data_IF_264802421834
#
_entry.id   IF_264802421834
#
_cell.length_a   1.000
_cell.length_b   1.000
_cell.length_c   1.000
_cell.angle_alpha   90.00
_cell.angle_beta   90.00
_cell.angle_gamma   90.00
#
_symmetry.space_group_name_H-M   'P 1'
#
loop_
_entity.id
_entity.type
_entity.pdbx_description
1 polymer ?
#
# COMPACT_ATOMS: atom_id res chain seq x y z
N UNK A 1 47.09 26.86 62.65
CA UNK A 1 47.21 27.15 60.73
C UNK A 1 47.17 28.74 60.57
N UNK A 2 48.04 28.92 60.26
CA UNK A 2 48.17 30.18 59.40
C UNK A 2 46.74 31.15 58.80
N UNK A 3 46.29 31.84 59.16
CA UNK A 3 45.13 32.50 58.26
C UNK A 3 45.32 32.65 56.99
N UNK A 4 46.78 32.81 56.19
CA UNK A 4 46.49 32.78 54.75
C UNK A 4 46.87 31.80 54.21
N UNK A 5 46.89 30.37 55.53
CA UNK A 5 46.80 28.96 54.56
C UNK A 5 45.44 28.75 54.60
N UNK A 6 44.31 28.98 55.78
CA UNK A 6 43.36 28.84 55.36
C UNK A 6 42.55 29.68 53.80
N UNK A 7 43.18 30.52 54.11
CA UNK A 7 42.29 31.43 52.74
C UNK A 7 43.03 31.04 51.09
N UNK A 8 44.07 30.65 51.07
CA UNK A 8 44.67 29.46 50.05
C UNK A 8 43.92 28.47 49.98
N UNK A 9 43.48 27.48 50.79
CA UNK A 9 42.60 26.21 50.84
C UNK A 9 41.51 26.35 50.40
N UNK A 10 41.09 27.84 50.85
CA UNK A 10 39.72 28.05 50.40
C UNK A 10 39.47 28.63 49.07
N UNK A 11 40.21 29.24 48.47
CA UNK A 11 40.19 29.61 46.98
C UNK A 11 40.54 28.14 46.19
N UNK A 12 41.73 27.64 46.25
CA UNK A 12 41.78 26.01 45.99
C UNK A 12 40.64 25.36 45.48
N UNK A 13 39.44 25.56 46.88
CA UNK A 13 38.50 24.62 46.87
C UNK A 13 37.41 25.24 45.94
N UNK A 14 37.37 26.10 45.59
CA UNK A 14 36.37 26.99 44.94
C UNK A 14 36.46 27.01 43.25
N UNK A 15 38.19 26.83 43.54
CA UNK A 15 38.63 26.58 41.83
C UNK A 15 38.22 25.32 41.54
N UNK A 16 38.32 24.08 42.31
CA UNK A 16 38.27 22.81 42.09
C UNK A 16 36.76 22.40 41.98
N UNK A 17 35.65 23.04 42.39
CA UNK A 17 34.24 22.96 42.46
C UNK A 17 34.05 24.02 41.05
N UNK A 18 34.42 25.07 40.70
CA UNK A 18 34.04 25.78 39.44
C UNK A 18 34.81 24.85 38.34
N UNK A 19 35.74 24.66 38.53
CA UNK A 19 36.08 23.01 37.62
C UNK A 19 34.93 22.30 37.23
N UNK A 20 34.95 21.52 38.03
CA UNK A 20 33.67 20.20 38.20
C UNK A 20 32.41 20.80 37.46
N UNK A 21 31.99 21.85 37.95
CA UNK A 21 30.75 22.40 37.49
C UNK A 21 31.01 23.12 36.47
N UNK A 22 31.90 24.03 35.54
CA UNK A 22 32.48 24.60 34.43
C UNK A 22 32.37 23.71 33.61
N UNK A 23 33.49 22.59 33.69
CA UNK A 23 33.85 21.96 32.50
C UNK A 23 32.76 21.11 31.54
N UNK A 24 31.78 20.48 32.45
CA UNK A 24 30.55 19.92 31.82
C UNK A 24 29.83 20.92 31.05
N UNK A 25 29.97 22.03 31.83
CA UNK A 25 28.96 22.85 31.14
C UNK A 25 29.68 23.13 29.60
N UNK A 26 30.78 23.51 29.59
CA UNK A 26 31.58 23.56 28.49
C UNK A 26 31.75 22.66 27.92
N UNK A 27 31.91 21.75 27.53
CA UNK A 27 31.92 20.54 27.44
C UNK A 27 30.65 19.76 26.41
N UNK A 28 29.63 20.12 27.60
CA UNK A 28 27.84 20.09 26.43
C UNK A 28 28.02 21.00 25.51
N UNK A 29 28.11 22.39 25.34
CA UNK A 29 28.63 23.58 24.40
C UNK A 29 29.41 23.20 23.31
N UNK A 30 30.43 22.60 23.66
CA UNK A 30 31.14 21.99 22.39
C UNK A 30 30.19 20.94 21.59
N UNK A 31 29.35 22.03 20.32
CA UNK A 31 29.19 21.01 19.22
C UNK A 31 30.52 20.42 19.09
N UNK A 32 30.56 19.37 18.56
CA UNK A 32 31.84 18.59 18.21
C UNK A 32 31.57 18.95 16.65
N UNK A 33 32.20 20.03 16.05
CA UNK A 33 32.35 19.92 14.65
C UNK A 33 33.26 18.81 13.94
N UNK A 34 33.01 17.40 14.35
CA UNK A 34 33.69 16.53 13.94
C UNK A 34 32.54 15.82 13.01
N UNK A 35 32.79 15.83 11.46
CA UNK A 35 31.95 15.15 10.78
C UNK A 35 32.04 13.26 10.84
N UNK A 36 31.84 12.84 12.05
CA UNK A 36 31.74 11.67 12.28
C UNK A 36 30.70 11.16 12.06
N UNK A 37 29.56 11.90 11.73
CA UNK A 37 27.92 11.60 10.95
C UNK A 37 28.15 12.07 9.54
N UNK A 38 28.90 12.31 9.46
CA UNK A 38 28.57 12.92 7.37
C UNK A 38 28.87 14.87 7.75
N UNK A 39 28.85 15.13 6.46
CA UNK A 39 28.50 16.71 6.70
C UNK A 39 27.54 16.79 5.63
N UNK A 40 26.71 18.08 5.33
CA UNK A 40 25.78 18.37 4.58
C UNK A 40 25.66 20.20 4.72
N UNK A 41 26.00 20.22 3.13
CA UNK A 41 25.82 21.56 2.39
C UNK A 41 24.68 21.65 1.52
N UNK A 42 24.04 23.07 1.42
CA UNK A 42 23.72 23.20 -0.44
C UNK A 42 24.89 22.81 -1.22
N UNK A 43 24.42 22.88 -2.46
CA UNK A 43 25.08 22.58 -3.51
C UNK A 43 25.49 23.82 -4.37
N UNK A 44 26.62 23.85 -4.39
CA UNK A 44 27.25 25.25 -5.61
C UNK A 44 26.08 25.00 -6.96
N UNK A 45 26.14 25.71 -7.63
CA UNK A 45 25.60 26.24 -8.49
C UNK A 45 26.31 25.07 -9.89
N UNK A 46 27.58 25.07 -9.52
CA UNK A 46 28.39 24.52 -10.75
C UNK A 46 28.63 22.65 -10.23
N UNK A 47 27.75 22.38 -9.24
CA UNK A 47 27.91 20.98 -8.69
C UNK A 47 26.49 20.61 -9.43
N UNK A 48 25.13 21.75 -9.26
CA UNK A 48 24.26 21.21 -9.64
C UNK A 48 24.35 20.73 -11.18
N UNK A 49 24.97 22.36 -11.61
CA UNK A 49 25.14 22.15 -13.28
C UNK A 49 26.00 20.44 -13.91
N UNK A 50 26.90 20.32 -12.94
CA UNK A 50 27.45 19.11 -13.19
C UNK A 50 26.45 17.71 -12.93
N UNK A 51 25.96 18.02 -11.94
CA UNK A 51 25.47 16.61 -11.25
C UNK A 51 23.75 16.36 -11.58
N UNK A 52 23.35 17.11 -12.31
CA UNK A 52 21.72 17.33 -12.95
C UNK A 52 21.59 17.29 -13.75
N UNK A 53 20.63 16.68 -14.95
CA UNK A 53 20.24 17.10 -15.96
C UNK A 53 19.84 18.01 -16.14
N UNK A 54 19.91 19.22 -16.96
CA UNK A 54 19.18 20.59 -17.22
C UNK A 54 18.91 20.47 -18.97
N UNK A 55 17.42 21.16 -18.97
CA UNK A 55 16.42 21.17 -19.68
C UNK A 55 15.61 22.24 -19.65
N UNK A 56 15.29 22.74 -20.97
CA UNK A 56 14.03 23.80 -20.86
C UNK A 56 13.12 23.26 -20.36
N UNK A 57 11.54 24.02 -19.74
CA UNK A 57 10.39 23.67 -19.24
C UNK A 57 9.81 23.65 -20.71
N UNK A 58 9.78 24.68 -21.29
CA UNK A 58 8.88 24.07 -22.52
C UNK A 58 9.46 22.93 -23.38
N UNK A 59 10.60 22.45 -23.50
CA UNK A 59 10.88 21.12 -23.95
C UNK A 59 11.36 20.15 -23.07
N UNK A 60 10.69 19.52 -22.10
CA UNK A 60 11.09 18.38 -21.62
C UNK A 60 11.11 17.29 -22.08
N UNK A 61 12.53 16.32 -22.45
CA UNK A 61 12.33 14.80 -23.25
C UNK A 61 11.91 13.93 -21.86
N UNK A 62 12.54 14.04 -20.80
CA UNK A 62 12.87 12.88 -19.97
C UNK A 62 12.05 13.19 -18.41
N UNK A 63 11.14 12.56 -17.68
CA UNK A 63 10.90 12.61 -16.29
C UNK A 63 11.98 12.27 -15.25
N UNK A 64 11.74 13.03 -14.31
CA UNK A 64 12.76 13.10 -13.18
C UNK A 64 12.63 13.52 -12.31
N UNK A 65 13.40 13.92 -11.25
CA UNK A 65 12.87 14.66 -10.17
C UNK A 65 13.35 16.20 -9.98
N UNK A 66 12.59 16.96 -10.45
CA UNK A 66 12.78 18.75 -10.26
C UNK A 66 14.02 19.43 -8.94
N UNK A 67 14.96 19.40 -8.84
CA UNK A 67 16.03 19.96 -7.71
C UNK A 67 15.94 21.06 -8.16
N UNK A 68 15.93 22.00 -9.29
CA UNK A 68 16.46 23.52 -8.93
C UNK A 68 15.57 24.07 -10.42
N UNK A 69 15.06 25.10 -10.45
CA UNK A 69 14.20 25.65 -11.57
C UNK A 69 15.05 27.07 -11.60
N UNK A 70 15.52 27.50 -12.49
CA UNK A 70 15.78 29.25 -12.69
C UNK A 70 14.60 29.56 -13.78
N UNK A 71 13.71 30.92 -13.45
CA UNK A 71 13.01 32.01 -13.55
C UNK A 71 13.37 32.47 -15.53
N UNK A 72 14.68 32.80 -14.99
CA UNK A 72 15.00 34.40 -16.08
C UNK A 72 15.50 33.15 -17.36
N UNK A 73 15.75 32.14 -17.27
CA UNK A 73 16.26 31.24 -18.47
C UNK A 73 15.17 30.45 -18.78
N UNK A 74 14.42 30.25 -17.84
CA UNK A 74 13.23 29.02 -18.15
C UNK A 74 14.01 27.95 -18.23
N UNK A 75 15.08 27.19 -17.32
CA UNK A 75 15.79 26.13 -17.26
C UNK A 75 15.29 25.29 -15.79
N UNK A 76 14.72 23.91 -16.21
CA UNK A 76 15.08 23.32 -14.78
C UNK A 76 15.94 21.99 -14.57
N UNK A 77 16.76 21.71 -13.46
CA UNK A 77 17.68 20.96 -13.43
C UNK A 77 16.84 19.43 -12.85
N UNK A 78 16.82 18.60 -12.65
CA UNK A 78 16.18 16.92 -12.42
C UNK A 78 16.74 16.01 -12.17
N UNK A 79 16.83 15.65 -11.64
CA UNK A 79 17.29 13.91 -11.11
C UNK A 79 16.90 12.94 -12.25
N UNK A 80 17.65 12.66 -13.35
CA UNK A 80 16.73 11.42 -14.24
C UNK A 80 17.23 9.91 -13.10
N UNK A 81 17.78 9.48 -12.55
CA UNK A 81 17.89 8.49 -11.58
C UNK A 81 16.21 8.26 -10.75
N UNK A 82 15.98 7.37 -10.56
CA UNK A 82 14.73 7.10 -10.15
C UNK A 82 14.49 7.49 -8.07
N UNK A 83 15.19 8.07 -7.85
CA UNK A 83 15.45 8.04 -6.37
C UNK A 83 14.10 7.98 -5.80
N UNK A 84 14.38 7.82 -4.04
CA UNK A 84 13.56 8.03 -3.42
C UNK A 84 13.31 9.11 -2.89
N UNK A 85 12.53 10.44 -2.66
CA UNK A 85 12.77 11.40 -1.91
C UNK A 85 11.55 11.73 -0.61
N UNK A 86 12.20 12.08 0.47
CA UNK A 86 11.40 12.66 1.44
C UNK A 86 11.47 14.00 2.19
N UNK A 87 9.91 14.73 1.66
CA UNK A 87 10.02 16.17 2.38
C UNK A 87 9.54 15.95 3.87
N UNK A 88 10.18 16.68 4.83
CA UNK A 88 10.19 16.98 6.13
C UNK A 88 9.56 17.97 6.27
N UNK A 89 8.48 18.76 7.03
CA UNK A 89 7.51 19.82 7.22
C UNK A 89 6.42 19.33 7.99
N UNK A 90 6.32 21.23 9.01
CA UNK A 90 4.98 21.04 9.73
C UNK A 90 4.10 20.78 8.67
N UNK A 91 2.59 20.89 9.05
CA UNK A 91 1.43 21.01 8.67
C UNK A 91 1.32 22.77 7.71
N UNK A 92 1.21 22.71 6.73
CA UNK A 92 1.17 24.53 6.29
C UNK A 92 2.41 24.90 5.99
N UNK A 93 3.35 24.57 5.82
CA UNK A 93 4.93 24.85 5.52
C UNK A 93 5.17 24.57 4.24
N UNK A 94 3.77 24.46 3.03
CA UNK A 94 4.09 24.25 1.51
C UNK A 94 4.07 23.45 1.11
N UNK A 95 4.82 21.98 1.89
CA UNK A 95 5.47 20.84 0.98
C UNK A 95 4.39 20.27 -0.36
N UNK A 96 3.11 20.61 -0.36
CA UNK A 96 1.96 20.30 -1.39
C UNK A 96 2.53 21.19 -2.62
N UNK A 97 2.36 22.05 -2.27
CA UNK A 97 2.30 23.88 -3.25
C UNK A 97 4.13 23.58 -3.92
N UNK A 98 4.84 23.78 -3.00
CA UNK A 98 6.29 23.60 -3.44
C UNK A 98 6.83 22.53 -3.84
N UNK A 99 6.73 21.28 -3.71
CA UNK A 99 6.74 19.79 -4.07
C UNK A 99 6.26 19.05 -5.30
N UNK A 100 4.80 18.93 -4.66
CA UNK A 100 4.22 18.04 -5.44
C UNK A 100 3.40 18.19 -6.52
N UNK A 101 3.03 19.15 -5.96
CA UNK A 101 2.14 19.94 -7.67
C UNK A 101 3.27 20.37 -8.49
N UNK A 102 4.22 21.35 -8.15
CA UNK A 102 5.12 21.16 -9.18
C UNK A 102 5.90 19.62 -9.87
N UNK A 103 6.36 18.94 -8.97
CA UNK A 103 6.77 17.58 -9.34
C UNK A 103 5.53 16.79 -10.63
N UNK A 104 4.04 16.72 -9.94
CA UNK A 104 2.84 16.74 -11.21
C UNK A 104 2.85 17.39 -12.97
N UNK A 105 3.08 18.97 -12.55
CA UNK A 105 3.28 19.69 -13.48
C UNK A 105 4.59 19.15 -14.40
N UNK A 106 5.78 18.82 -13.67
CA UNK A 106 6.46 18.46 -14.66
C UNK A 106 6.87 17.29 -14.92
N UNK A 107 6.25 16.34 -14.25
CA UNK A 107 5.72 15.05 -15.15
C UNK A 107 4.69 15.45 -16.34
N UNK A 108 3.67 15.69 -16.29
CA UNK A 108 2.73 15.87 -17.04
C UNK A 108 3.20 16.61 -18.07
N UNK A 109 4.27 17.80 -18.65
CA UNK A 109 5.15 18.61 -19.11
C UNK A 109 6.08 18.02 -20.33
N UNK A 110 6.48 16.52 -20.07
CA UNK A 110 7.49 15.80 -20.25
C UNK A 110 6.66 14.86 -21.44
N UNK A 111 7.90 14.78 -22.64
CA UNK A 111 6.99 14.22 -24.10
C UNK A 111 7.28 12.69 -23.77
N UNK A 112 8.33 12.04 -22.79
CA UNK A 112 7.98 10.90 -22.34
C UNK A 112 7.46 10.95 -20.80
N UNK A 113 5.58 10.55 -21.09
CA UNK A 113 5.63 11.01 -20.12
C UNK A 113 5.05 9.22 -18.97
N UNK A 114 4.74 9.62 -17.68
CA UNK A 114 4.74 8.49 -16.72
C UNK A 114 3.43 8.53 -16.19
N UNK A 115 2.71 7.18 -16.07
CA UNK A 115 1.97 7.26 -15.10
C UNK A 115 2.04 7.72 -13.62
N UNK A 116 0.98 8.32 -12.64
CA UNK A 116 1.20 9.01 -11.52
C UNK A 116 0.25 8.21 -10.29
N UNK A 117 0.64 7.69 -9.48
CA UNK A 117 -0.10 7.25 -7.90
C UNK A 117 -0.10 8.52 -6.92
N UNK A 118 -1.32 9.24 -6.51
CA UNK A 118 -1.18 10.00 -5.55
C UNK A 118 -2.31 9.77 -4.84
N UNK A 119 -1.34 9.68 -3.40
CA UNK A 119 -2.43 9.89 -2.30
C UNK A 119 -2.52 11.21 -1.60
N UNK A 120 -3.69 11.33 -1.56
CA UNK A 120 -4.01 13.14 -1.53
C UNK A 120 -4.99 12.76 -0.27
N UNK A 121 -4.80 13.26 1.07
CA UNK A 121 -5.62 12.86 2.01
C UNK A 121 -6.96 13.86 2.34
N UNK A 122 -7.05 15.21 1.64
CA UNK A 122 -7.32 15.96 1.75
C UNK A 122 -8.22 16.16 -0.02
N UNK A 123 -7.73 15.71 -0.69
CA UNK A 123 -8.26 15.92 -2.42
C UNK A 123 -7.80 17.71 -2.94
N UNK A 124 -6.66 17.90 -1.90
CA UNK A 124 -5.85 19.44 -2.61
C UNK A 124 -5.29 19.54 -3.75
N UNK A 125 -4.75 17.89 -4.08
CA UNK A 125 -4.03 17.60 -4.97
C UNK A 125 -4.51 17.43 -6.03
N UNK A 126 -5.60 16.58 -5.84
CA UNK A 126 -6.46 16.36 -7.03
C UNK A 126 -7.37 17.89 -7.53
N UNK A 127 -8.16 18.61 -7.06
CA UNK A 127 -8.57 19.85 -7.04
C UNK A 127 -7.75 20.31 -7.85
N UNK A 128 -6.34 20.89 -7.42
CA UNK A 128 -5.18 21.52 -8.10
C UNK A 128 -5.19 20.70 -9.46
N UNK A 129 -4.61 19.72 -9.58
CA UNK A 129 -4.29 19.46 -10.93
C UNK A 129 -4.72 18.48 -12.27
N UNK A 130 -5.90 17.70 -11.08
CA UNK A 130 -6.53 17.03 -12.32
C UNK A 130 -6.77 17.77 -13.64
N UNK A 131 -7.31 18.80 -14.06
CA UNK A 131 -7.91 19.63 -15.05
C UNK A 131 -6.56 19.93 -15.97
N UNK A 132 -5.63 20.16 -15.55
CA UNK A 132 -4.34 20.03 -16.13
C UNK A 132 -4.13 18.70 -16.55
N UNK A 133 -3.69 17.70 -15.72
CA UNK A 133 -3.71 16.47 -16.04
C UNK A 133 -4.40 15.86 -17.45
N UNK A 134 -5.40 16.09 -16.82
CA UNK A 134 -6.43 15.88 -18.27
C UNK A 134 -6.62 16.67 -19.53
N UNK A 135 -6.24 18.07 -19.15
CA UNK A 135 -6.12 18.65 -20.61
C UNK A 135 -4.61 17.84 -21.17
N UNK A 136 -3.56 17.92 -20.61
CA UNK A 136 -2.29 16.86 -21.16
C UNK A 136 -2.49 15.65 -21.66
N UNK A 137 -3.62 15.10 -21.53
CA UNK A 137 -4.08 13.71 -22.19
C UNK A 137 -3.78 12.48 -21.37
N UNK A 138 -3.89 12.92 -19.97
CA UNK A 138 -4.24 11.93 -19.02
C UNK A 138 -5.63 11.29 -18.79
N UNK A 139 -5.07 9.90 -18.35
CA UNK A 139 -6.87 9.28 -18.12
C UNK A 139 -6.74 9.72 -16.28
N UNK A 140 -7.42 10.79 -15.73
CA UNK A 140 -7.80 10.86 -14.27
C UNK A 140 -8.74 10.04 -14.11
N UNK A 141 -8.12 9.17 -12.68
CA UNK A 141 -8.95 8.10 -12.13
C UNK A 141 -8.93 8.60 -10.85
N UNK A 142 -9.79 8.42 -9.83
CA UNK A 142 -10.54 8.69 -8.41
C UNK A 142 -10.97 7.68 -7.80
N UNK A 143 -9.77 7.56 -6.74
CA UNK A 143 -10.96 6.52 -5.40
C UNK A 143 -10.88 7.53 -4.71
N UNK A 144 -12.46 7.71 -3.97
CA UNK A 144 -12.61 9.36 -3.24
C UNK A 144 -13.65 8.22 -1.99
N UNK A 145 -12.66 8.32 -0.63
CA UNK A 145 -13.67 6.67 0.35
C UNK A 145 -14.13 8.34 0.83
N UNK A 146 -13.84 9.08 0.79
CA UNK A 146 -15.31 10.99 1.79
C UNK A 146 -16.38 10.69 0.78
N UNK A 147 -16.13 11.14 -0.57
CA UNK A 147 -17.15 10.93 -1.42
C UNK A 147 -17.30 9.55 -2.59
N UNK A 148 -17.78 9.12 -1.84
CA UNK A 148 -17.90 7.66 -2.25
C UNK A 148 -19.24 8.03 -4.06
N UNK A 149 -19.37 8.79 -4.21
CA UNK A 149 -20.35 9.06 -5.33
C UNK A 149 -19.67 9.72 -6.43
N UNK A 150 -18.82 10.24 -5.78
CA UNK A 150 -17.96 10.81 -7.23
C UNK A 150 -16.54 9.99 -7.62
N UNK A 151 -16.47 8.97 -6.90
CA UNK A 151 -15.52 7.96 -7.00
C UNK A 151 -15.76 6.85 -8.30
N UNK A 152 -14.11 7.22 -9.40
CA UNK A 152 -14.27 5.57 -9.65
C UNK A 152 -14.36 4.42 -8.24
N UNK A 153 -14.61 3.05 -8.90
CA UNK A 153 -14.84 1.75 -7.72
C UNK A 153 -14.02 0.76 -8.76
N UNK A 154 -13.30 0.28 -7.17
CA UNK A 154 -12.27 -1.07 -7.02
C UNK A 154 -12.57 -2.03 -6.61
N UNK A 155 -12.51 -3.21 -7.09
CA UNK A 155 -12.35 -4.24 -6.08
C UNK A 155 -11.38 -4.99 -5.99
N UNK A 156 -10.92 -4.89 -4.68
CA UNK A 156 -9.43 -5.74 -4.34
C UNK A 156 -9.41 -6.83 -4.99
N UNK A 157 -10.43 -7.30 -5.30
CA UNK A 157 -10.43 -9.06 -5.21
C UNK A 157 -10.13 -9.25 -7.21
N UNK A 158 -10.06 -8.19 -7.81
CA UNK A 158 -10.39 -8.31 -9.21
C UNK A 158 -9.37 -8.89 -10.18
N UNK A 159 -8.12 -8.73 -9.31
CA UNK A 159 -7.25 -9.42 -10.11
C UNK A 159 -7.18 -10.59 -9.92
N UNK A 160 -7.40 -11.51 -8.67
CA UNK A 160 -7.42 -12.77 -8.54
C UNK A 160 -9.26 -13.54 -9.35
N UNK A 161 -10.06 -13.17 -9.14
CA UNK A 161 -11.31 -13.60 -10.01
C UNK A 161 -10.98 -13.42 -11.80
N UNK A 162 -9.60 -12.35 -12.05
CA UNK A 162 -9.40 -12.34 -13.51
C UNK A 162 -8.29 -13.76 -13.35
N UNK A 163 -7.74 -13.61 -12.84
CA UNK A 163 -6.92 -14.77 -12.77
C UNK A 163 -7.19 -16.42 -12.47
N UNK A 164 -8.56 -16.52 -11.94
CA UNK A 164 -9.18 -17.71 -11.55
C UNK A 164 -9.77 -17.45 -12.93
N UNK A 165 -10.62 -17.05 -13.74
CA UNK A 165 -11.21 -16.78 -14.97
C UNK A 165 -9.96 -17.39 -15.80
N UNK A 166 -9.09 -17.17 -16.12
CA UNK A 166 -7.82 -17.73 -16.69
C UNK A 166 -8.12 -19.24 -16.50
N UNK A 167 -8.27 -19.67 -15.38
CA UNK A 167 -8.04 -20.99 -14.67
C UNK A 167 -9.14 -21.55 -15.16
N UNK A 168 -10.61 -21.30 -15.23
CA UNK A 168 -11.77 -21.92 -15.68
C UNK A 168 -11.42 -21.99 -17.35
N UNK A 169 -11.08 -20.55 -17.96
CA UNK A 169 -11.05 -20.78 -19.21
C UNK A 169 -10.39 -22.45 -20.01
N UNK A 170 -9.16 -22.12 -18.91
CA UNK A 170 -7.84 -23.11 -19.20
C UNK A 170 -8.26 -24.40 -19.25
N UNK A 171 -9.13 -24.83 -17.80
CA UNK A 171 -9.50 -26.27 -17.36
C UNK A 171 -10.35 -26.29 -18.24
N UNK A 172 -11.39 -25.65 -19.08
CA UNK A 172 -12.38 -25.85 -19.94
C UNK A 172 -12.11 -26.15 -21.43
N UNK A 173 -11.15 -25.54 -21.85
CA UNK A 173 -10.35 -26.21 -22.98
C UNK A 173 -9.32 -26.88 -23.28
N UNK A 174 -8.91 -27.49 -21.59
CA UNK A 174 -8.29 -28.87 -22.00
C UNK A 174 -9.57 -29.95 -21.70
N UNK A 175 -10.67 -29.91 -21.85
CA UNK A 175 -11.38 -31.21 -22.14
C UNK A 175 -12.34 -31.28 -22.98
N UNK A 176 -12.03 -29.64 -24.05
CA UNK A 176 -13.04 -29.46 -25.41
C UNK A 176 -11.89 -29.62 -26.86
N UNK A 177 -10.52 -29.98 -26.10
CA UNK A 177 -9.63 -30.33 -27.31
C UNK A 177 -9.10 -31.76 -28.06
N UNK A 178 -8.89 -32.43 -28.78
CA UNK A 178 -8.73 -33.54 -28.81
C UNK A 178 -7.18 -33.38 -29.57
N UNK A 179 -6.33 -32.30 -29.79
CA UNK A 179 -4.94 -32.11 -29.94
C UNK A 179 -4.25 -32.34 -28.69
N UNK A 180 -3.12 -33.81 -28.72
CA UNK A 180 -2.28 -33.71 -27.32
C UNK A 180 -1.29 -32.27 -27.16
N UNK A 181 -0.58 -31.75 -27.96
CA UNK A 181 0.01 -30.67 -27.44
C UNK A 181 -0.64 -29.65 -27.19
N UNK A 182 -1.75 -28.97 -28.14
CA UNK A 182 -2.49 -27.94 -27.32
C UNK A 182 -3.30 -28.37 -26.02
N UNK A 183 -3.75 -29.52 -25.62
CA UNK A 183 -3.96 -30.20 -24.05
C UNK A 183 -2.96 -29.86 -23.57
N UNK A 184 -1.46 -30.34 -23.55
CA UNK A 184 -0.66 -29.90 -22.68
C UNK A 184 -0.72 -29.23 -22.41
N UNK A 185 -0.12 -27.62 -23.56
CA UNK A 185 -0.46 -26.26 -23.39
C UNK A 185 -1.41 -25.87 -22.31
N UNK A 186 -2.49 -26.30 -22.60
CA UNK A 186 -3.86 -25.77 -22.02
C UNK A 186 -3.88 -26.46 -20.58
N UNK A 187 -3.11 -27.55 -19.97
CA UNK A 187 -3.03 -27.83 -18.76
C UNK A 187 -2.05 -26.93 -18.12
N UNK A 188 -0.85 -26.96 -18.83
CA UNK A 188 0.22 -26.15 -17.91
C UNK A 188 -0.11 -24.92 -17.73
N UNK A 189 -1.05 -23.94 -18.45
CA UNK A 189 -1.83 -22.63 -18.53
C UNK A 189 -2.55 -22.38 -17.34
N UNK A 190 -3.61 -23.74 -17.29
CA UNK A 190 -4.67 -23.92 -16.33
C UNK A 190 -3.39 -24.03 -14.87
N UNK A 191 -3.27 -24.77 -14.16
CA UNK A 191 -1.79 -24.95 -13.60
C UNK A 191 -1.37 -23.95 -12.77
N UNK A 192 -1.14 -22.96 -14.16
CA UNK A 192 -0.22 -22.09 -13.68
C UNK A 192 -1.39 -20.48 -13.64
N UNK A 193 -2.58 -20.81 -13.79
CA UNK A 193 -3.46 -19.76 -13.50
C UNK A 193 -4.09 -20.09 -12.14
N UNK A 194 -4.08 -21.14 -11.41
CA UNK A 194 -4.55 -21.69 -10.45
C UNK A 194 -3.24 -21.22 -9.27
N UNK A 195 -1.97 -21.28 -9.65
CA UNK A 195 -0.84 -21.21 -8.80
C UNK A 195 -1.20 -19.84 -8.40
N UNK A 196 -1.23 -18.77 -9.76
CA UNK A 196 -1.08 -17.75 -9.03
C UNK A 196 -2.05 -16.94 -8.49
N UNK A 197 -3.32 -17.52 -9.55
CA UNK A 197 -4.38 -17.20 -8.04
C UNK A 197 -4.16 -17.49 -6.56
N UNK A 198 -3.69 -18.54 -6.33
CA UNK A 198 -3.62 -18.77 -4.85
C UNK A 198 -2.47 -18.36 -4.33
N UNK A 199 -1.46 -17.58 -4.83
CA UNK A 199 -0.59 -16.58 -4.58
C UNK A 199 -1.02 -15.12 -4.36
N UNK A 200 -1.91 -14.50 -5.26
CA UNK A 200 -2.60 -13.45 -5.10
C UNK A 200 -3.57 -13.56 -3.91
N UNK A 201 -4.67 -14.65 -3.55
CA UNK A 201 -5.17 -14.65 -2.58
C UNK A 201 -4.31 -14.60 -1.20
N UNK A 202 -3.37 -15.33 -1.23
CA UNK A 202 -2.46 -15.21 0.06
C UNK A 202 -1.36 -13.93 0.22
N UNK A 203 -1.01 -13.32 -1.10
CA UNK A 203 -0.68 -11.80 -0.99
C UNK A 203 -1.37 -10.68 -0.16
N UNK A 204 -3.01 -10.67 -0.61
CA UNK A 204 -3.82 -9.90 -0.47
C UNK A 204 -4.23 -10.10 1.16
N UNK A 205 -4.29 -11.46 1.59
CA UNK A 205 -4.50 -11.68 2.75
C UNK A 205 -3.91 -11.52 3.77
N UNK A 206 -2.51 -11.76 2.92
CA UNK A 206 -1.07 -11.29 4.37
C UNK A 206 -1.22 -9.71 4.37
N UNK A 207 -1.48 -8.76 3.49
CA UNK A 207 -2.09 -7.58 3.51
C UNK A 207 -2.90 -7.16 4.49
N UNK A 208 -4.29 -7.71 4.33
CA UNK A 208 -4.86 -7.19 5.06
C UNK A 208 -4.96 -7.45 7.03
N UNK A 209 -4.78 -8.82 6.82
CA UNK A 209 -4.11 -9.53 8.59
C UNK A 209 -2.71 -8.98 9.03
N UNK A 210 -2.32 -7.91 8.01
CA UNK A 210 -0.57 -7.39 8.42
C UNK A 210 -1.07 -6.78 10.03
N UNK A 211 -0.32 -7.11 11.03
CA UNK A 211 0.03 -6.23 12.33
C UNK A 211 1.51 -5.68 12.74
N UNK A 212 1.65 -4.86 13.01
CA UNK A 212 3.10 -3.77 13.29
C UNK A 212 3.38 -4.11 14.45
N UNK A 213 2.12 -4.80 15.25
CA UNK A 213 2.45 -5.02 16.67
C UNK A 213 2.47 -6.61 17.16
N UNK A 214 2.92 -7.26 16.18
CA UNK A 214 3.10 -8.60 15.89
C UNK A 214 2.99 -9.03 17.65
N UNK A 215 2.10 -9.26 18.06
CA UNK A 215 2.34 -9.70 19.56
C UNK A 215 3.32 -11.04 19.63
N UNK A 216 3.73 -11.74 21.26
CA UNK A 216 4.66 -12.79 20.27
C UNK A 216 4.36 -14.12 20.39
N UNK A 217 2.77 -14.54 19.82
CA UNK A 217 1.74 -15.70 19.09
C UNK A 217 1.40 -15.17 17.81
N UNK A 218 2.22 -15.30 16.61
CA UNK A 218 1.69 -14.90 15.23
C UNK A 218 0.43 -16.03 14.39
N UNK A 219 0.71 -16.93 16.07
CA UNK A 219 -0.86 -18.48 15.59
C UNK A 219 -1.93 -17.58 15.37
N UNK A 220 -2.68 -16.32 15.81
CA UNK A 220 -4.16 -15.64 15.51
C UNK A 220 -3.97 -14.92 14.45
N UNK A 221 -2.93 -14.21 13.92
CA UNK A 221 -3.01 -13.65 12.94
C UNK A 221 -2.90 -14.92 11.55
N UNK A 222 -1.96 -15.55 11.30
CA UNK A 222 -2.40 -16.49 10.55
C UNK A 222 -2.96 -17.50 10.33
N UNK A 223 -3.87 -17.53 11.63
CA UNK A 223 -5.49 -18.48 11.33
C UNK A 223 -6.44 -17.36 10.64
N UNK A 224 -6.09 -15.80 10.98
CA UNK A 224 -7.03 -15.18 10.67
C UNK A 224 -6.75 -14.86 9.44
N UNK A 225 -5.63 -14.90 8.44
CA UNK A 225 -5.08 -15.00 7.58
C UNK A 225 -5.44 -16.25 6.58
N UNK A 226 -5.41 -17.56 7.31
CA UNK A 226 -5.42 -18.67 6.28
C UNK A 226 -7.31 -18.56 6.27
N UNK A 227 -8.24 -18.19 7.08
CA UNK A 227 -9.44 -17.96 7.31
C UNK A 227 -9.92 -17.19 6.08
N UNK A 228 -9.38 -16.05 6.16
CA UNK A 228 -9.81 -15.07 4.62
C UNK A 228 -9.23 -15.33 3.08
N UNK A 229 -8.22 -16.69 3.20
CA UNK A 229 -7.69 -17.34 2.21
C UNK A 229 -8.90 -17.66 1.64
N UNK A 230 -9.43 -19.15 2.36
CA UNK A 230 -10.37 -19.99 2.71
C UNK A 230 -11.93 -19.48 1.69
N UNK A 231 -11.88 -17.86 2.48
CA UNK A 231 -13.11 -17.56 2.50
C UNK A 231 -13.43 -17.18 0.59
N UNK A 232 -11.94 -16.65 0.81
CA UNK A 232 -11.89 -16.04 -1.06
C UNK A 232 -11.94 -17.41 -2.11
N UNK A 233 -11.34 -18.34 -1.70
CA UNK A 233 -11.33 -19.68 -2.45
C UNK A 233 -12.68 -20.12 -2.47
N UNK A 234 -13.70 -20.14 -1.22
CA UNK A 234 -14.68 -20.60 -0.93
C UNK A 234 -15.50 -19.61 -1.82
N UNK A 235 -15.54 -18.26 -2.19
CA UNK A 235 -16.55 -17.67 -3.45
C UNK A 235 -15.85 -17.98 -4.67
N UNK A 236 -14.65 -18.15 -5.02
CA UNK A 236 -14.52 -18.50 -6.14
C UNK A 236 -14.80 -19.75 -7.02
N UNK A 237 -14.94 -20.40 -6.03
CA UNK A 237 -15.28 -22.15 -6.20
C UNK A 237 -17.03 -21.98 -6.49
N UNK A 238 -17.22 -21.30 -5.40
CA UNK A 238 -18.72 -20.81 -5.73
C UNK A 238 -19.55 -20.13 -6.94
N UNK A 239 -18.63 -19.42 -7.75
CA UNK A 239 -18.53 -19.04 -8.48
C UNK A 239 -18.29 -20.02 -9.98
N UNK A 240 -17.12 -20.77 -9.77
CA UNK A 240 -16.89 -21.93 -10.88
C UNK A 240 -17.99 -22.67 -10.91
N UNK A 241 -18.83 -23.44 -10.02
CA UNK A 241 -20.04 -23.77 -9.72
C UNK A 241 -21.10 -23.24 -10.01
N UNK A 242 -21.04 -22.02 -10.56
CA UNK A 242 -22.34 -21.31 -11.27
C UNK A 242 -23.20 -20.63 -10.01
N UNK A 243 -22.98 -21.04 -8.80
CA UNK A 243 -23.92 -21.10 -7.41
C UNK A 243 -24.45 -19.32 -7.09
N UNK A 244 -23.09 -18.40 -7.47
CA UNK A 244 -23.05 -17.16 -6.91
C UNK A 244 -22.44 -16.31 -8.62
N UNK A 245 -22.97 -15.39 -8.84
CA UNK A 245 -22.90 -14.47 -9.70
C UNK A 245 -21.23 -13.55 -9.66
N UNK A 246 -20.54 -13.37 -10.55
CA UNK A 246 -19.31 -13.01 -10.09
C UNK A 246 -19.51 -11.64 -9.44
N UNK A 247 -20.00 -10.20 -9.57
CA UNK A 247 -20.39 -9.11 -8.66
C UNK A 247 -20.79 -9.15 -7.43
N UNK A 248 -20.99 -10.90 -6.93
CA UNK A 248 -21.05 -10.66 -5.99
C UNK A 248 -19.84 -10.92 -4.80
N UNK A 249 -18.73 -11.49 -6.12
CA UNK A 249 -17.25 -11.31 -5.12
C UNK A 249 -16.61 -10.56 -4.88
N UNK A 250 -16.82 -9.76 -3.16
CA UNK A 250 -16.21 -9.00 -2.66
C UNK A 250 -15.95 -8.97 -1.50
N UNK A 251 -15.12 -8.06 -0.96
CA UNK A 251 -14.95 -8.54 0.53
C UNK A 251 -15.95 -7.91 1.10
N UNK A 252 -16.70 -7.02 0.53
CA UNK A 252 -18.12 -7.08 2.16
C UNK A 252 -18.94 -8.09 1.30
N UNK A 253 -19.42 -8.80 0.23
CA UNK A 253 -19.57 -9.93 0.77
C UNK A 253 -19.35 -11.46 1.45
N UNK A 254 -18.10 -11.30 1.17
CA UNK A 254 -17.03 -12.10 2.12
C UNK A 254 -17.33 -11.72 3.44
N UNK A 255 -17.39 -10.74 4.31
CA UNK A 255 -17.41 -10.32 5.15
C UNK A 255 -19.07 -10.57 6.10
N UNK A 256 -19.98 -10.03 4.94
CA UNK A 256 -21.39 -10.27 5.21
C UNK A 256 -21.68 -11.82 5.32
N UNK A 257 -20.85 -12.45 4.50
CA UNK A 257 -21.40 -13.81 4.95
C UNK A 257 -20.72 -14.77 6.16
N UNK A 258 -19.37 -14.18 6.49
CA UNK A 258 -18.68 -14.44 7.91
C UNK A 258 -19.77 -14.44 8.88
N UNK A 259 -20.27 -12.88 8.59
CA UNK A 259 -21.40 -12.13 10.17
C UNK A 259 -22.60 -13.52 10.39
N UNK A 260 -23.09 -13.86 9.13
CA UNK A 260 -24.00 -14.80 9.37
C UNK A 260 -24.00 -16.49 9.32
N UNK A 261 -22.86 -16.89 8.55
CA UNK A 261 -22.44 -18.30 8.26
C UNK A 261 -21.38 -18.82 9.66
N UNK A 262 -20.59 -18.19 10.31
CA UNK A 262 -19.79 -17.91 11.47
C UNK A 262 -20.56 -18.59 12.56
N UNK A 263 -21.67 -18.27 13.05
CA UNK A 263 -22.06 -18.21 14.27
C UNK A 263 -22.71 -19.82 14.59
N UNK A 264 -22.47 -20.48 15.76
CA UNK A 264 -22.65 -21.34 16.42
C UNK A 264 -23.26 -22.77 15.51
N UNK A 265 -24.39 -22.38 14.92
CA UNK A 265 -25.23 -23.10 14.13
C UNK A 265 -25.15 -23.47 12.67
N UNK A 266 -25.28 -22.60 12.32
CA UNK A 266 -24.21 -22.27 11.24
C UNK A 266 -23.13 -22.97 10.74
N UNK A 267 -22.39 -23.10 11.33
CA UNK A 267 -20.60 -22.95 11.07
C UNK A 267 -20.63 -24.49 11.05
N UNK A 268 -21.39 -25.11 11.99
CA UNK A 268 -21.26 -26.51 11.85
C UNK A 268 -21.83 -27.09 10.44
N UNK A 269 -23.32 -26.66 9.47
CA UNK A 269 -23.53 -26.60 8.39
C UNK A 269 -22.73 -26.37 7.23
N UNK A 270 -21.95 -25.00 7.68
CA UNK A 270 -20.93 -24.65 6.28
C UNK A 270 -19.87 -25.57 6.81
N UNK A 271 -19.40 -26.26 8.25
CA UNK A 271 -17.79 -27.20 7.72
C UNK A 271 -18.68 -28.24 7.65
N UNK A 272 -19.38 -28.80 7.35
CA UNK A 272 -20.15 -29.91 6.71
C UNK A 272 -20.17 -29.90 5.15
N UNK A 273 -20.40 -28.60 4.58
CA UNK A 273 -20.51 -28.66 3.18
C UNK A 273 -19.00 -28.03 2.83
N UNK A 274 -18.02 -27.70 3.53
CA UNK A 274 -16.81 -27.51 2.50
C UNK A 274 -16.29 -28.79 2.98
N UNK A 275 -16.32 -29.59 3.82
CA UNK A 275 -15.90 -31.25 3.70
C UNK A 275 -16.28 -31.96 2.64
N UNK A 276 -17.34 -31.47 1.36
CA UNK A 276 -18.21 -32.49 0.90
C UNK A 276 -17.28 -31.98 -0.84
N UNK A 277 -16.42 -30.18 -0.40
CA UNK A 277 -15.51 -29.83 -1.58
C UNK A 277 -13.93 -30.83 -1.78
N UNK A 278 -13.69 -31.10 -2.70
CA UNK A 278 -12.88 -31.69 -3.39
C UNK A 278 -11.32 -31.53 -2.64
N UNK A 279 -10.62 -32.47 -2.43
CA UNK A 279 -9.50 -32.66 -1.76
C UNK A 279 -8.77 -31.63 -2.90
N UNK A 280 -7.83 -30.68 -2.34
CA UNK A 280 -6.63 -29.82 -3.11
C UNK A 280 -7.56 -28.29 -3.14
N UNK A 281 -8.73 -28.55 -3.19
CA UNK A 281 -9.59 -27.03 -3.38
C UNK A 281 -8.95 -26.00 -1.63
N UNK A 282 -9.28 -24.60 -2.56
CA UNK A 282 -8.79 -23.63 -1.74
C UNK A 282 -9.20 -23.47 -0.60
N UNK A 283 -10.42 -23.77 -0.56
CA UNK A 283 -11.80 -23.53 0.60
C UNK A 283 -11.44 -24.50 1.47
N UNK A 284 -11.08 -25.83 1.19
CA UNK A 284 -11.39 -27.20 2.06
C UNK A 284 -10.29 -26.70 2.89
N UNK A 285 -8.82 -26.59 2.07
CA UNK A 285 -7.40 -26.98 2.82
C UNK A 285 -7.48 -25.90 4.05
N UNK A 286 -7.54 -24.70 3.36
CA UNK A 286 -7.43 -23.13 4.30
C UNK A 286 -8.69 -23.12 5.86
N UNK A 287 -9.91 -23.55 4.99
CA UNK A 287 -11.08 -23.28 6.59
C UNK A 287 -11.03 -25.10 7.09
N UNK A 288 -10.77 -26.27 6.92
CA UNK A 288 -11.42 -27.35 7.60
C UNK A 288 -10.06 -27.48 9.11
N UNK A 289 -9.16 -27.15 9.07
CA UNK A 289 -8.16 -27.02 10.52
C UNK A 289 -9.26 -25.98 11.37
N UNK A 290 -9.65 -24.91 11.06
CA UNK A 290 -10.24 -23.84 11.68
C UNK A 290 -11.49 -24.48 11.90
N UNK A 291 -12.45 -24.48 10.60
CA UNK A 291 -13.91 -25.45 11.62
C UNK A 291 -13.68 -26.18 12.31
N UNK A 292 -12.43 -27.37 12.49
CA UNK A 292 -12.72 -28.65 13.21
C UNK A 292 -11.81 -27.96 14.78
N UNK A 293 -10.84 -26.58 14.68
CA UNK A 293 -10.59 -26.17 16.01
C UNK A 293 -11.66 -26.81 17.39
N UNK A 294 -11.48 -26.24 18.34
CA UNK A 294 -11.76 -26.13 19.48
C UNK A 294 -12.55 -25.07 19.59
N UNK A 295 -13.74 -24.69 20.63
CA UNK A 295 -14.92 -23.94 20.00
C UNK A 295 -14.41 -22.47 20.53
N UNK A 296 -13.66 -22.66 21.79
CA UNK A 296 -12.53 -21.39 21.98
C UNK A 296 -11.42 -20.90 21.54
N UNK A 297 -10.56 -21.97 20.64
CA UNK A 297 -10.11 -21.50 19.82
C UNK A 297 -10.75 -21.29 18.21
N UNK A 298 -11.81 -21.88 18.06
CA UNK A 298 -12.39 -20.80 17.00
C UNK A 298 -12.94 -19.93 17.13
N UNK A 299 -13.58 -19.38 18.08
CA UNK A 299 -14.58 -17.91 18.41
C UNK A 299 -12.89 -16.86 18.50
N UNK A 300 -11.64 -17.26 19.01
CA UNK A 300 -11.13 -16.94 19.42
C UNK A 300 -10.36 -16.06 18.29
N UNK A 301 -10.16 -16.83 16.42
CA UNK A 301 -9.57 -16.90 15.81
C UNK A 301 -10.59 -15.67 14.62
N UNK A 302 -12.47 -16.27 15.01
CA UNK A 302 -13.08 -15.47 14.34
C UNK A 302 -13.16 -14.15 14.58
N UNK A 303 -13.12 -13.74 16.26
CA UNK A 303 -12.93 -12.80 16.70
C UNK A 303 -11.60 -11.48 16.28
N UNK A 304 -10.06 -11.89 16.30
CA UNK A 304 -9.47 -11.50 15.41
C UNK A 304 -9.60 -11.30 13.86
N UNK A 305 -10.43 -12.43 12.82
CA UNK A 305 -10.74 -11.81 11.93
C UNK A 305 -11.46 -10.91 11.52
N UNK A 306 -12.69 -10.76 12.76
CA UNK A 306 -13.69 -9.57 12.78
C UNK A 306 -13.26 -8.27 12.57
N UNK A 307 -11.85 -8.42 13.75
CA UNK A 307 -11.70 -7.09 13.71
C UNK A 307 -10.57 -6.66 12.46
N UNK A 308 -9.96 -7.87 12.13
CA UNK A 308 -9.03 -7.16 10.72
C UNK A 308 -10.20 -6.83 9.53
N UNK A 309 -11.06 -7.62 9.50
CA UNK A 309 -12.01 -7.19 8.18
C UNK A 309 -13.13 -5.81 8.44
N UNK A 310 -13.16 -5.64 9.80
CA UNK A 310 -14.48 -4.23 10.18
C UNK A 310 -14.06 -3.30 9.47
N UNK A 311 -13.15 -2.84 8.75
CA UNK A 311 -13.09 -1.58 7.59
C UNK A 311 -13.97 -2.12 6.40
N UNK A 312 -14.39 -3.25 5.80
CA UNK A 312 -15.56 -3.30 5.06
C UNK A 312 -16.95 -3.45 5.50
N UNK A 313 -17.45 -3.55 6.74
CA UNK A 313 -18.67 -2.72 7.37
C UNK A 313 -18.61 -1.14 7.21
N UNK A 314 -17.62 -0.53 6.57
CA UNK A 314 -18.13 0.88 6.51
C UNK A 314 -18.68 1.06 4.90
N UNK A 315 -19.55 1.97 5.21
CA UNK A 315 -20.61 2.34 3.49
C UNK A 315 -19.83 2.62 2.87
N UNK A 316 -19.29 3.37 2.63
CA UNK A 316 -18.62 4.22 1.89
C UNK A 316 -16.88 3.64 1.01
N UNK A 317 -16.66 2.14 1.85
CA UNK A 317 -16.01 1.04 1.68
C UNK A 317 -16.26 0.46 0.86
N UNK A 318 -17.50 -0.34 1.45
CA UNK A 318 -18.51 -1.15 0.74
C UNK A 318 -19.10 -0.54 -0.87
N UNK A 319 -19.24 0.41 -0.93
CA UNK A 319 -19.48 1.26 -1.83
C UNK A 319 -18.54 1.27 -3.17
N UNK A 320 -17.38 2.36 -2.47
CA UNK A 320 -15.93 2.00 -3.58
C UNK A 320 -15.42 1.01 -4.02
N UNK A 321 -15.18 -0.62 -3.32
CA UNK A 321 -15.46 -1.51 -3.80
C UNK A 321 -16.08 -2.40 -4.06
N UNK A 322 -17.19 -2.37 -4.51
CA UNK A 322 -18.63 -3.34 -5.17
C UNK A 322 -18.40 -3.61 -6.36
N UNK A 323 -17.53 -2.97 -7.26
CA UNK A 323 -16.64 -3.18 -8.71
C UNK A 323 -15.33 -2.41 -9.03
N UNK A 324 -15.26 -3.06 -10.46
CA UNK A 324 -13.69 -2.10 -11.00
C UNK A 324 -14.36 -1.58 -12.19
N UNK A 325 -14.28 0.11 -12.28
CA UNK A 325 -14.47 0.58 -13.31
C UNK A 325 -13.32 1.01 -13.96
N UNK A 326 -12.08 0.22 -13.86
CA UNK A 326 -10.72 -0.04 -14.48
C UNK A 326 -10.03 -1.16 -14.39
N UNK A 327 -9.01 -1.28 -15.29
CA UNK A 327 -7.79 -2.92 -14.46
C UNK A 327 -6.79 -2.16 -13.47
N UNK A 328 -6.57 -2.82 -13.15
CA UNK A 328 -5.08 -2.99 -12.11
C UNK A 328 -4.34 -2.22 -12.63
N UNK A 329 -3.88 -3.00 -14.39
CA UNK A 329 -2.44 -2.75 -15.09
C UNK A 329 -2.73 -1.29 -15.69
N UNK A 330 -3.56 -0.66 -15.27
CA UNK A 330 -4.17 0.41 -16.03
C UNK A 330 -2.49 1.61 -16.58
N UNK A 331 -2.61 1.97 -15.37
CA UNK A 331 -0.92 2.21 -14.82
C UNK A 331 0.36 1.96 -15.63
N UNK A 332 0.45 1.19 -15.79
CA UNK A 332 1.15 0.23 -16.99
C UNK A 332 0.67 0.48 -18.01
N UNK A 333 -0.85 0.40 -18.93
CA UNK A 333 -1.29 0.35 -19.94
C UNK A 333 -1.49 1.59 -20.65
N UNK A 334 -1.88 2.29 -20.13
CA UNK A 334 -2.82 3.92 -20.62
C UNK A 334 -1.22 4.73 -19.65
N UNK A 335 -1.16 5.83 -20.22
CA UNK A 335 -0.62 7.17 -19.57
C UNK A 335 -2.11 7.96 -18.78
N UNK A 336 -1.67 7.06 -17.42
CA UNK A 336 -2.94 7.99 -16.12
C UNK A 336 -2.21 7.94 -15.15
N UNK A 337 -3.54 8.99 -14.39
CA UNK A 337 -3.29 9.11 -12.82
C UNK A 337 -4.37 8.63 -12.19
N UNK A 338 -3.99 8.07 -10.92
CA UNK A 338 -4.72 7.71 -9.89
C UNK A 338 -4.62 8.63 -8.75
N UNK A 339 -5.37 9.32 -8.16
CA UNK A 339 -5.66 10.12 -7.07
C UNK A 339 -6.60 8.69 -6.15
N UNK A 340 -6.15 8.78 -5.06
CA UNK A 340 -6.33 8.01 -3.41
C UNK A 340 -6.74 8.91 -2.74
N UNK A 341 -8.36 9.47 -2.57
CA UNK A 341 -8.41 10.41 -1.48
C UNK A 341 -8.99 9.45 -0.16
N UNK A 342 -8.42 9.61 0.65
CA UNK A 342 -8.83 9.38 2.00
C UNK A 342 -8.76 9.90 3.66
N UNK A 343 -9.89 9.70 4.20
CA UNK A 343 -9.97 10.44 5.43
C UNK A 343 -8.78 10.77 5.74
N UNK A 344 -8.48 11.92 6.98
CA UNK A 344 -6.65 11.99 7.53
C UNK A 344 -6.80 11.31 8.66
N UNK A 345 -8.50 12.09 8.85
CA UNK A 345 -8.84 11.68 11.26
C UNK A 345 -8.88 9.80 10.51
N UNK A 346 -8.83 8.69 9.91
CA UNK A 346 -8.77 7.76 10.45
C UNK A 346 -7.73 7.10 9.59
N UNK A 347 -6.75 6.13 10.74
CA UNK A 347 -5.89 5.13 10.45
C UNK A 347 -6.30 4.34 9.48
N UNK A 348 -7.42 3.62 9.70
CA UNK A 348 -8.01 2.28 9.35
C UNK A 348 -8.43 2.48 7.29
N UNK A 349 -8.37 3.35 6.81
CA UNK A 349 -8.12 3.54 5.63
C UNK A 349 -6.64 3.57 4.56
N UNK A 350 -6.14 3.75 5.71
CA UNK A 350 -4.44 3.65 5.10
C UNK A 350 -3.84 1.76 4.80
N UNK A 351 -4.61 1.05 5.60
CA UNK A 351 -4.33 -0.33 4.99
C UNK A 351 -5.27 -0.79 3.43
N UNK A 352 -6.02 0.22 3.49
CA UNK A 352 -6.85 0.14 1.92
C UNK A 352 -5.92 0.86 1.08
N UNK A 353 -5.46 2.12 1.15
CA UNK A 353 -3.95 2.53 0.30
C UNK A 353 -3.04 1.50 0.37
N UNK A 354 -2.60 1.04 1.37
CA UNK A 354 -1.57 0.18 0.48
C UNK A 354 -1.66 -1.16 0.22
N UNK A 355 -2.62 -1.49 -0.01
CA UNK A 355 -3.66 -3.15 -0.61
C UNK A 355 -3.47 -2.35 -2.09
N UNK A 356 -4.26 -1.33 -2.27
CA UNK A 356 -4.49 -0.95 -3.85
C UNK A 356 -3.58 -0.69 -4.15
N UNK A 357 -2.34 0.64 -3.79
CA UNK A 357 -1.10 0.52 -4.30
C UNK A 357 -0.56 -0.64 -3.98
N UNK A 358 -0.26 -2.04 -3.36
CA UNK A 358 0.41 -3.41 -3.34
C UNK A 358 -0.23 -4.09 -4.62
N UNK A 359 -1.45 -3.77 -5.35
CA UNK A 359 -1.84 -4.64 -5.91
C UNK A 359 -1.23 -4.04 -7.93
N UNK A 360 -1.10 -2.99 -7.83
CA UNK A 360 -1.62 -1.52 -8.86
C UNK A 360 0.03 -1.83 -9.35
N UNK A 361 1.00 -2.14 -8.58
CA UNK A 361 2.53 -2.16 -8.20
C UNK A 361 3.20 -3.91 -8.94
N UNK A 362 2.01 -4.67 -9.10
CA UNK A 362 2.22 -6.20 -9.54
C UNK A 362 2.35 -5.91 -11.17
#
# INVERSE_FOLDING_TARGET
MSLSLIILLTILIIFIICFIYIEPIISKHKIKNNNEYGSARFSTFNEINKNFTKEKISNINEVGFPVYYDKNISHVWFDKETPHYVYLGSSGSGKSVTAVIPMISFIANAKVKRSIFVTDPKGEIYHTTSKMLHDKGYKVLTIDFRHPELSNHINILEPIICEYENYIKYDKLVNETDDNNLKLDYQNKSISSYAETNRLITSLASMITYDKTQGKDPFWNNSAKNLLEGLIGFFLEEYKDGKIKREQITMTSIRKFQNSTMEDKNAKKFKFYIEQKPYGSKSKDSLIPILSSSENTYKSITSVFSEKMAIFDDVNVANVTSKSDFDFDILGKEQSVLFVIVPDEDKIYYTLVTIILGLLYK
#
